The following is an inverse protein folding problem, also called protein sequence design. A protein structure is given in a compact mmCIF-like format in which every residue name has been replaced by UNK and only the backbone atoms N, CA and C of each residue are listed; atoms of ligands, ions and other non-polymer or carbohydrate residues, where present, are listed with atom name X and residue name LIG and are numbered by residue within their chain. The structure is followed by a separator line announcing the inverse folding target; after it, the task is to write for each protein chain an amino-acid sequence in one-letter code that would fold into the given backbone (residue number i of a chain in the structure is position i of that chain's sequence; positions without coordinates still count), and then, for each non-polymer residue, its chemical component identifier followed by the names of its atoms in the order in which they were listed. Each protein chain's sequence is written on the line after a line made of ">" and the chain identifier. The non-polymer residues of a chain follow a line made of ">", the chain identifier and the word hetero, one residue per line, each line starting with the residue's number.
data_IF_776191863409
#
_entry.id   IF_776191863409
#
_cell.length_a   1.000
_cell.length_b   1.000
_cell.length_c   1.000
_cell.angle_alpha   90.00
_cell.angle_beta   90.00
_cell.angle_gamma   90.00
#
_symmetry.space_group_name_H-M   'P 1'
#
loop_
_entity.id
_entity.type
_entity.pdbx_description
1 polymer ?
#
# COMPACT_ATOMS: atom_id res chain seq x y z
N UNK A 1 -16.58 -28.06 -48.06
CA UNK A 1 -16.61 -28.06 -47.19
C UNK A 1 -15.51 -28.07 -45.93
N UNK A 2 -14.90 -27.02 -45.53
CA UNK A 2 -13.59 -27.23 -44.62
C UNK A 2 -13.26 -25.50 -44.60
N UNK A 3 -14.10 -24.90 -43.56
CA UNK A 3 -13.90 -23.47 -42.74
C UNK A 3 -15.07 -23.14 -41.75
N UNK A 4 -13.70 -23.54 -40.90
CA UNK A 4 -13.91 -23.43 -39.43
C UNK A 4 -13.01 -24.18 -38.38
N UNK A 5 -12.40 -24.59 -38.93
CA UNK A 5 -11.49 -25.21 -37.43
C UNK A 5 -9.90 -24.75 -37.57
N UNK A 6 -9.24 -23.24 -38.30
CA UNK A 6 -8.15 -23.32 -38.41
C UNK A 6 -8.10 -21.80 -37.79
N UNK A 7 -9.24 -21.34 -37.27
CA UNK A 7 -9.27 -20.01 -36.83
C UNK A 7 -9.17 -20.15 -35.34
N UNK A 8 -8.91 -21.06 -34.07
CA UNK A 8 -8.92 -20.78 -33.03
C UNK A 8 -7.79 -21.59 -32.41
N UNK A 9 -6.28 -22.03 -32.99
CA UNK A 9 -5.11 -22.18 -32.62
C UNK A 9 -3.95 -21.22 -32.94
N UNK A 10 -4.34 -20.03 -32.39
CA UNK A 10 -3.09 -19.35 -31.78
C UNK A 10 -3.68 -18.01 -31.09
N UNK A 11 -4.04 -18.49 -30.02
CA UNK A 11 -4.30 -17.20 -28.82
C UNK A 11 -2.71 -17.63 -28.20
N UNK A 12 -2.27 -16.30 -28.39
CA UNK A 12 -1.04 -16.21 -27.76
C UNK A 12 -1.14 -15.94 -26.43
N UNK A 13 -0.85 -16.76 -25.58
CA UNK A 13 -0.48 -16.92 -24.02
C UNK A 13 -0.27 -15.53 -23.27
N UNK A 14 -1.36 -14.98 -22.94
CA UNK A 14 -1.18 -13.57 -22.41
C UNK A 14 0.74 -13.35 -21.40
N UNK A 15 1.10 -11.96 -21.23
CA UNK A 15 2.43 -12.17 -20.86
C UNK A 15 1.64 -12.35 -18.84
N UNK A 16 2.19 -13.56 -18.06
CA UNK A 16 2.42 -13.13 -16.76
C UNK A 16 2.74 -12.03 -16.21
N UNK A 17 1.76 -11.31 -15.46
CA UNK A 17 1.76 -9.68 -14.63
C UNK A 17 3.02 -9.92 -14.18
N UNK A 18 3.79 -11.08 -13.29
CA UNK A 18 4.85 -10.92 -12.27
C UNK A 18 5.95 -10.76 -12.74
N UNK A 19 5.92 -11.19 -14.13
CA UNK A 19 7.35 -11.12 -14.93
C UNK A 19 8.02 -10.17 -15.08
N UNK A 20 9.39 -9.68 -14.14
CA UNK A 20 10.40 -8.74 -14.19
C UNK A 20 10.06 -8.27 -15.34
N UNK A 21 10.12 -6.74 -15.80
CA UNK A 21 10.72 -6.26 -17.33
C UNK A 21 12.23 -6.62 -17.70
N UNK A 22 12.20 -7.42 -18.81
CA UNK A 22 13.23 -7.76 -19.46
C UNK A 22 14.34 -6.68 -19.38
N UNK A 23 15.77 -5.98 -19.40
CA UNK A 23 16.57 -5.18 -19.65
C UNK A 23 16.38 -4.96 -21.41
N UNK A 24 15.72 -5.68 -21.89
CA UNK A 24 15.66 -5.89 -23.32
C UNK A 24 14.46 -4.78 -23.96
N UNK A 25 13.61 -4.32 -23.22
CA UNK A 25 12.08 -3.45 -23.27
C UNK A 25 12.77 -1.80 -22.77
N UNK A 26 14.10 -1.82 -22.53
CA UNK A 26 15.03 -0.65 -22.44
C UNK A 26 15.17 -0.05 -23.60
N UNK A 27 14.57 0.29 -24.79
CA UNK A 27 14.48 0.87 -25.84
C UNK A 27 15.13 2.52 -25.42
N UNK A 28 16.24 2.95 -25.60
CA UNK A 28 17.27 4.37 -25.92
C UNK A 28 16.17 5.07 -26.63
N UNK A 29 15.68 5.67 -25.88
CA UNK A 29 14.05 7.02 -26.98
C UNK A 29 13.02 7.27 -26.02
N UNK A 30 12.87 6.37 -25.41
CA UNK A 30 11.29 6.58 -25.09
C UNK A 30 11.49 7.97 -24.03
N UNK A 31 12.48 8.16 -23.24
CA UNK A 31 12.78 9.33 -22.83
C UNK A 31 12.98 10.21 -23.24
N UNK A 32 13.86 10.66 -24.10
CA UNK A 32 14.22 11.84 -25.20
C UNK A 32 12.47 12.02 -25.88
N UNK A 33 11.75 11.31 -26.46
CA UNK A 33 10.02 11.40 -26.62
C UNK A 33 9.41 12.06 -25.82
N UNK A 34 9.79 11.73 -24.69
CA UNK A 34 8.85 12.38 -23.35
C UNK A 34 9.12 13.86 -22.93
N UNK A 35 10.61 14.35 -23.12
CA UNK A 35 11.17 15.51 -22.88
C UNK A 35 10.75 16.57 -24.01
N UNK A 36 10.35 15.71 -24.95
CA UNK A 36 10.13 16.98 -26.44
C UNK A 36 8.66 16.84 -26.53
N UNK A 37 7.79 16.53 -25.11
CA UNK A 37 6.13 16.47 -25.48
C UNK A 37 5.98 17.18 -24.27
N UNK A 38 7.14 17.84 -23.30
CA UNK A 38 7.10 18.60 -21.67
C UNK A 38 6.55 17.72 -20.89
N UNK A 39 6.74 16.32 -21.25
CA UNK A 39 6.36 15.93 -19.69
C UNK A 39 7.18 15.37 -18.61
N UNK A 40 7.17 16.60 -17.66
CA UNK A 40 7.77 16.35 -16.36
C UNK A 40 7.24 15.33 -15.59
N UNK A 41 8.56 14.31 -15.53
CA UNK A 41 8.08 13.11 -14.58
C UNK A 41 7.90 13.90 -13.25
N UNK A 42 6.96 13.19 -12.64
CA UNK A 42 6.24 13.33 -11.15
C UNK A 42 6.39 12.36 -10.19
N UNK A 43 7.65 11.62 -10.47
CA UNK A 43 8.46 10.79 -9.67
C UNK A 43 9.00 11.82 -8.26
N UNK A 44 8.22 11.27 -6.75
CA UNK A 44 8.76 11.81 -6.03
C UNK A 44 10.28 11.23 -5.73
N UNK A 45 10.89 12.72 -5.84
CA UNK A 45 12.14 12.58 -5.50
C UNK A 45 13.15 12.03 -4.12
N UNK A 46 12.16 11.92 -3.31
CA UNK A 46 12.41 11.41 -1.81
C UNK A 46 11.29 10.22 -1.51
N UNK A 47 12.55 8.69 -1.21
CA UNK A 47 11.96 7.48 -0.66
C UNK A 47 11.30 8.08 1.03
N UNK A 48 10.42 8.37 1.05
CA UNK A 48 10.07 8.53 2.54
C UNK A 48 10.30 6.96 3.79
N UNK A 49 11.41 7.12 4.63
CA UNK A 49 11.67 6.16 4.95
C UNK A 49 10.43 5.83 5.46
N UNK A 50 10.36 4.10 5.66
CA UNK A 50 9.49 3.72 6.75
C UNK A 50 9.63 4.39 8.37
N UNK A 51 8.70 4.87 9.14
CA UNK A 51 9.02 5.11 10.57
C UNK A 51 9.39 3.74 11.18
N UNK A 52 10.52 3.97 11.93
CA UNK A 52 11.44 3.02 12.90
C UNK A 52 10.07 2.12 13.25
N UNK A 53 10.27 0.94 13.40
CA UNK A 53 9.68 0.22 14.07
C UNK A 53 10.07 -0.22 15.91
N UNK A 54 9.36 0.75 16.41
CA UNK A 54 9.44 0.69 18.04
C UNK A 54 10.25 -0.76 18.41
N UNK A 55 11.38 -0.84 18.76
CA UNK A 55 11.72 -2.50 19.41
C UNK A 55 10.79 -2.87 20.82
N UNK A 56 9.92 -2.56 20.59
CA UNK A 56 8.84 -3.03 21.83
C UNK A 56 8.09 -4.46 21.21
N UNK A 57 8.49 -5.71 20.95
CA UNK A 57 7.14 -6.41 20.85
C UNK A 57 5.82 -6.64 20.95
N UNK A 58 5.44 -6.06 19.36
CA UNK A 58 3.50 -5.76 19.15
C UNK A 58 2.87 -7.34 19.17
N UNK A 59 2.07 -7.53 19.68
CA UNK A 59 1.38 -8.62 20.25
C UNK A 59 -0.71 -7.85 19.43
N UNK A 60 -1.30 -9.00 18.31
CA UNK A 60 -2.28 -8.76 18.03
C UNK A 60 -3.35 -8.62 18.86
N UNK A 61 -4.43 -7.45 18.79
CA UNK A 61 -5.32 -7.22 19.80
C UNK A 61 -6.88 -7.81 18.80
N UNK A 62 -7.43 -8.77 18.99
CA UNK A 62 -8.62 -9.23 18.33
C UNK A 62 -9.65 -9.48 19.39
N UNK A 63 -10.71 -8.94 18.79
CA UNK A 63 -12.27 -8.70 19.55
C UNK A 63 -13.26 -8.06 18.83
N UNK A 64 -14.79 -9.02 19.37
CA UNK A 64 -15.82 -8.18 18.96
C UNK A 64 -16.49 -7.09 19.50
N UNK A 65 -16.51 -6.23 19.30
CA UNK A 65 -17.29 -4.96 19.46
C UNK A 65 -18.40 -4.45 18.84
N UNK A 66 -19.44 -3.78 19.47
CA UNK A 66 -20.34 -3.39 18.97
C UNK A 66 -20.05 -2.20 18.20
N UNK A 67 -20.81 -2.15 16.69
CA UNK A 67 -21.07 -1.06 15.69
C UNK A 67 -20.42 -0.19 16.48
N UNK A 68 -21.58 0.65 16.85
CA UNK A 68 -21.37 1.99 17.88
C UNK A 68 -19.97 2.12 18.38
N UNK A 69 -19.64 1.18 18.98
CA UNK A 69 -18.01 1.56 19.98
C UNK A 69 -17.11 1.92 18.58
N UNK A 70 -17.31 0.51 17.74
CA UNK A 70 -16.03 0.78 16.53
C UNK A 70 -15.98 2.06 15.83
N UNK A 71 -17.42 2.43 15.30
CA UNK A 71 -17.44 3.67 14.79
C UNK A 71 -16.96 5.16 15.36
N UNK A 72 -17.39 4.84 17.02
CA UNK A 72 -16.78 5.82 17.82
C UNK A 72 -15.67 5.83 17.84
N UNK A 73 -14.68 4.47 17.91
CA UNK A 73 -13.27 4.74 17.74
C UNK A 73 -12.46 5.11 16.77
N UNK A 74 -13.30 5.15 15.37
CA UNK A 74 -12.64 5.23 14.04
C UNK A 74 -12.68 6.69 14.07
N UNK A 75 -14.10 7.12 14.50
CA UNK A 75 -13.81 8.64 14.77
C UNK A 75 -13.03 9.84 15.39
N UNK A 76 -12.86 8.88 16.64
CA UNK A 76 -11.32 9.57 17.34
C UNK A 76 -10.16 9.18 16.75
N UNK A 77 -9.77 7.97 16.36
CA UNK A 77 -8.43 8.28 15.47
C UNK A 77 -8.48 9.21 14.26
N UNK A 78 -9.39 9.20 13.69
CA UNK A 78 -9.10 10.54 12.12
C UNK A 78 -9.70 11.91 12.66
N UNK A 79 -9.86 11.80 13.76
CA UNK A 79 -9.79 13.03 14.28
C UNK A 79 -8.64 14.19 15.05
N UNK A 80 -7.90 12.93 15.71
CA UNK A 80 -6.41 13.46 15.93
C UNK A 80 -5.50 12.95 15.47
N UNK A 81 -5.49 12.36 13.68
CA UNK A 81 -4.59 11.77 12.79
C UNK A 81 -4.19 10.75 14.19
N UNK A 82 -4.46 9.76 14.63
CA UNK A 82 -3.69 8.55 15.07
C UNK A 82 -4.10 7.32 14.57
N UNK A 83 -2.64 6.31 14.13
CA UNK A 83 -3.20 5.11 14.06
C UNK A 83 -3.88 4.01 15.33
N UNK A 84 -4.58 3.06 15.03
CA UNK A 84 -4.92 2.56 15.76
C UNK A 84 -4.12 2.45 17.44
N UNK A 85 -3.10 1.91 17.07
CA UNK A 85 -2.11 1.70 18.80
C UNK A 85 -2.27 2.46 18.89
N UNK A 86 -1.25 3.70 18.37
CA UNK A 86 -1.30 5.33 18.91
C UNK A 86 -2.74 6.00 19.51
N UNK A 87 -3.77 5.58 18.74
CA UNK A 87 -5.35 6.19 19.56
C UNK A 87 -5.59 5.44 21.12
N UNK A 88 -5.10 3.66 20.55
CA UNK A 88 -5.44 3.36 21.98
C UNK A 88 -4.02 3.65 23.06
N UNK A 89 -2.98 3.84 23.16
CA UNK A 89 -2.02 4.50 23.96
C UNK A 89 -2.40 5.93 23.96
N UNK A 90 -2.86 6.56 23.79
CA UNK A 90 -3.14 7.96 23.96
C UNK A 90 -4.03 7.71 24.74
N UNK A 91 -5.46 6.92 24.71
CA UNK A 91 -6.19 6.74 25.54
C UNK A 91 -6.19 6.21 27.04
N UNK A 92 -5.28 5.21 26.89
CA UNK A 92 -4.55 4.89 28.04
C UNK A 92 -3.62 5.56 29.00
N UNK A 93 -3.06 6.26 28.02
CA UNK A 93 -1.84 7.24 28.82
C UNK A 93 -3.00 8.87 29.43
N UNK A 94 -4.25 8.85 28.94
CA UNK A 94 -5.08 10.20 29.52
C UNK A 94 -5.96 9.52 30.38
N UNK A 95 -6.34 7.95 30.59
CA UNK A 95 -7.08 7.90 31.76
C UNK A 95 -5.94 7.46 32.93
N UNK A 96 -4.53 7.64 32.55
CA UNK A 96 -3.21 7.20 33.85
C UNK A 96 -3.09 5.85 33.61
N UNK A 97 -3.52 5.39 33.29
CA UNK A 97 -3.21 3.77 32.65
C UNK A 97 -1.74 3.81 31.79
N UNK A 98 -0.64 3.34 32.21
CA UNK A 98 0.54 3.25 31.79
C UNK A 98 0.86 2.01 32.28
N UNK A 99 2.14 1.27 31.30
CA UNK A 99 2.82 0.29 32.25
C UNK A 99 3.52 1.17 32.78
N UNK A 100 4.15 0.94 34.18
CA UNK A 100 5.19 1.43 34.92
C UNK A 100 6.37 1.53 34.62
N UNK A 101 6.78 0.07 33.78
CA UNK A 101 8.00 -0.54 33.09
C UNK A 101 8.36 0.25 31.99
N UNK A 102 7.60 1.36 31.74
CA UNK A 102 8.61 2.24 29.97
C UNK A 102 9.50 3.15 30.51
#
# INVERSE_FOLDING_TARGET
>A
MSGLKDLISNVPEGRRIDEPASRRDAAPGRDAAAERLGFTSREPEERVFRRERDGEPSVSLNMRVKLSVSNAFVKYCQENNLSYPQALTKMMRDLGIHDPKG
#
